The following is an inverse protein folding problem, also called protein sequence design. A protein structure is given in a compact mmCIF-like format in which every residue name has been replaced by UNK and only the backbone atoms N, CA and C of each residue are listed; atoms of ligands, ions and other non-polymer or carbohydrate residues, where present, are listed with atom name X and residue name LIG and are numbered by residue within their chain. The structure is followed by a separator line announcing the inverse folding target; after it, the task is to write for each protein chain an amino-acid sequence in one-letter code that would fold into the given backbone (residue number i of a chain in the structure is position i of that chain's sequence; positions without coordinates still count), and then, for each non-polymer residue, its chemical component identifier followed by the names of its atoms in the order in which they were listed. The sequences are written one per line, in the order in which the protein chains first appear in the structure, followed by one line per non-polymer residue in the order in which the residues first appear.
data_IF_085816780048
#
_entry.id   IF_085816780048
#
_cell.length_a   1.000
_cell.length_b   1.000
_cell.length_c   1.000
_cell.angle_alpha   90.00
_cell.angle_beta   90.00
_cell.angle_gamma   90.00
#
_symmetry.space_group_name_H-M   'P 1'
#
loop_
_entity.id
_entity.type
_entity.pdbx_description
1 polymer ?
#
# COMPACT_ATOMS: atom_id res chain seq x y z
N UNK A 1 -35.50 22.19 0.71
CA UNK A 1 -35.93 21.48 1.55
C UNK A 1 -36.41 20.10 1.23
N UNK A 2 -35.60 19.19 0.87
CA UNK A 2 -36.98 18.02 0.50
C UNK A 2 -36.36 16.68 1.77
N UNK A 3 -37.25 16.45 2.82
CA UNK A 3 -37.31 15.76 3.80
C UNK A 3 -37.16 14.44 3.46
N UNK A 4 -36.30 14.21 4.38
CA UNK A 4 -35.13 12.31 4.61
C UNK A 4 -35.83 11.55 5.64
N UNK A 5 -36.55 12.05 6.07
CA UNK A 5 -37.43 11.25 6.90
C UNK A 5 -38.53 10.51 6.75
N UNK A 6 -38.20 8.63 5.93
CA UNK A 6 -38.93 8.28 5.88
C UNK A 6 -38.84 7.08 5.04
N UNK A 7 -37.86 5.92 5.49
CA UNK A 7 -37.84 4.78 4.55
C UNK A 7 -37.23 3.71 5.32
N UNK A 8 -37.73 2.99 6.46
CA UNK A 8 -37.06 1.77 6.65
C UNK A 8 -35.81 1.44 7.21
N UNK A 9 -35.10 2.68 8.08
CA UNK A 9 -34.34 2.03 8.78
C UNK A 9 -35.07 1.35 10.47
N UNK A 10 -34.41 -0.17 10.33
CA UNK A 10 -34.59 -0.62 11.37
C UNK A 10 -34.36 0.52 12.86
N UNK A 11 -34.99 1.42 13.31
CA UNK A 11 -34.41 1.92 14.45
C UNK A 11 -33.78 0.87 15.75
N UNK A 12 -32.96 0.15 15.75
CA UNK A 12 -32.32 -0.33 16.98
C UNK A 12 -32.25 0.82 17.87
N UNK A 13 -32.27 0.44 18.96
CA UNK A 13 -32.40 1.28 20.41
C UNK A 13 -31.02 1.41 20.74
N UNK A 14 -30.13 2.65 21.32
CA UNK A 14 -28.97 2.87 21.39
C UNK A 14 -28.21 1.80 22.21
N UNK A 15 -29.02 1.15 23.23
CA UNK A 15 -28.46 -0.05 23.89
C UNK A 15 -27.85 -1.64 22.98
N UNK A 16 -29.35 -1.89 22.09
CA UNK A 16 -29.06 -2.80 21.47
C UNK A 16 -27.92 -2.76 19.96
N UNK A 17 -27.93 -1.75 19.72
CA UNK A 17 -26.32 -1.31 18.79
C UNK A 17 -24.94 -1.46 19.40
N UNK A 18 -25.11 -0.81 21.03
CA UNK A 18 -23.87 -1.31 22.04
C UNK A 18 -23.40 -2.72 22.10
N UNK A 19 -24.28 -3.36 22.28
CA UNK A 19 -24.10 -5.13 22.33
C UNK A 19 -23.56 -6.07 21.26
N UNK A 20 -24.06 -5.21 19.91
CA UNK A 20 -23.89 -6.12 18.77
C UNK A 20 -22.45 -5.52 18.17
N UNK A 21 -21.72 -4.53 18.45
CA UNK A 21 -20.90 -3.77 17.59
C UNK A 21 -19.46 -4.72 18.05
N UNK A 22 -19.42 -5.34 19.07
CA UNK A 22 -18.01 -6.00 19.43
C UNK A 22 -18.18 -7.80 19.56
N UNK A 23 -18.91 -8.17 18.67
CA UNK A 23 -18.54 -9.77 18.04
C UNK A 23 -17.74 -10.00 17.58
N UNK A 24 -16.47 -10.99 17.75
CA UNK A 24 -15.40 -10.84 17.52
C UNK A 24 -15.68 -11.71 15.95
N UNK A 25 -15.04 -11.47 15.33
CA UNK A 25 -15.01 -11.65 13.75
C UNK A 25 -14.75 -13.36 14.15
N UNK A 26 -15.23 -14.27 13.70
CA UNK A 26 -15.05 -15.99 14.12
C UNK A 26 -14.35 -16.46 12.44
N UNK A 27 -13.84 -17.63 12.49
CA UNK A 27 -13.42 -18.30 11.00
C UNK A 27 -14.45 -18.28 9.85
N UNK A 28 -15.65 -18.80 10.24
CA UNK A 28 -16.80 -18.59 9.06
C UNK A 28 -17.38 -16.79 8.61
N UNK A 29 -16.85 -15.95 9.53
CA UNK A 29 -17.26 -14.50 9.30
C UNK A 29 -17.02 -13.99 7.50
N UNK A 30 -18.00 -13.53 7.11
CA UNK A 30 -17.05 -13.23 5.77
C UNK A 30 -17.00 -11.78 5.92
N UNK A 31 -15.58 -11.73 4.94
CA UNK A 31 -14.44 -10.35 4.96
C UNK A 31 -14.43 -10.38 3.31
N UNK A 32 -14.96 -9.17 2.92
CA UNK A 32 -14.82 -8.52 1.86
C UNK A 32 -13.59 -7.60 1.78
N UNK A 33 -12.57 -8.15 0.90
CA UNK A 33 -11.57 -7.51 0.79
C UNK A 33 -11.17 -6.89 -0.86
N UNK A 34 -11.68 -5.71 -0.52
CA UNK A 34 -11.63 -4.71 -1.40
C UNK A 34 -10.63 -4.17 -1.83
N UNK A 35 -9.69 -4.49 -3.14
CA UNK A 35 -8.54 -4.74 -3.86
C UNK A 35 -7.58 -6.16 -3.68
N UNK A 36 -8.06 -7.13 -3.81
CA UNK A 36 -7.63 -8.02 -3.27
C UNK A 36 -6.52 -8.60 -4.15
N UNK A 37 -6.58 -8.15 -5.29
CA UNK A 37 -5.32 -8.37 -6.53
C UNK A 37 -3.88 -7.71 -6.46
N UNK A 38 -4.18 -6.33 -5.67
CA UNK A 38 -3.35 -5.94 -5.44
C UNK A 38 -2.26 -6.03 -4.47
N UNK A 39 -0.91 -5.33 -4.58
CA UNK A 39 0.21 -5.82 -3.78
C UNK A 39 0.03 -5.92 -2.15
N UNK A 40 -0.30 -5.13 -1.23
CA UNK A 40 -0.95 -5.23 -0.20
C UNK A 40 -2.47 -5.75 0.33
N UNK A 41 -3.65 -5.97 -0.82
CA UNK A 41 -5.02 -6.61 -0.76
C UNK A 41 -4.59 -8.45 -0.95
N UNK A 42 -3.43 -8.87 -1.76
CA UNK A 42 -3.13 -10.30 -1.89
C UNK A 42 -2.42 -10.90 -0.68
N UNK A 43 -1.92 -9.78 -0.03
CA UNK A 43 -0.73 -10.47 0.95
C UNK A 43 -1.80 -11.04 1.76
N UNK A 44 -2.48 -9.66 2.51
CA UNK A 44 -4.00 -9.69 3.15
C UNK A 44 -4.93 -10.97 3.36
N UNK A 45 -5.30 -11.07 1.66
CA UNK A 45 -5.86 -12.38 1.37
C UNK A 45 -5.55 -13.99 1.64
N UNK A 46 -4.12 -13.81 1.55
CA UNK A 46 -3.51 -15.04 1.82
C UNK A 46 -2.99 -15.24 3.60
N UNK A 47 -2.48 -13.53 4.09
CA UNK A 47 -2.66 -14.19 5.46
C UNK A 47 -3.82 -14.39 6.24
N UNK A 48 -5.01 -14.11 5.58
CA UNK A 48 -6.39 -14.71 6.07
C UNK A 48 -6.58 -16.21 5.83
N UNK A 49 -6.88 -16.18 4.72
CA UNK A 49 -6.57 -17.72 4.28
C UNK A 49 -5.37 -18.43 5.16
N UNK A 50 -3.86 -18.16 5.50
CA UNK A 50 -3.13 -18.78 5.95
C UNK A 50 -4.13 -18.86 7.79
N UNK A 51 -4.36 -18.19 8.13
CA UNK A 51 -5.05 -18.05 9.92
C UNK A 51 -6.22 -19.17 9.81
N UNK A 52 -7.01 -19.34 8.44
CA UNK A 52 -7.87 -20.43 8.49
C UNK A 52 -9.43 -19.56 8.39
N UNK A 53 -9.61 -18.23 7.74
CA UNK A 53 -10.31 -17.67 7.61
C UNK A 53 -10.54 -17.60 6.25
N UNK A 54 -11.50 -18.56 5.36
CA UNK A 54 -11.92 -18.94 4.16
C UNK A 54 -13.26 -18.24 3.79
N UNK A 55 -13.97 -17.72 4.46
CA UNK A 55 -15.29 -17.26 3.88
C UNK A 55 -14.84 -15.54 3.34
N UNK A 56 -13.78 -15.66 2.13
CA UNK A 56 -13.23 -14.39 1.59
C UNK A 56 -14.03 -14.40 0.51
N UNK A 57 -14.03 -12.94 0.40
CA UNK A 57 -14.79 -12.18 -1.07
C UNK A 57 -13.97 -11.25 -1.84
N UNK A 58 -13.83 -11.38 -2.45
CA UNK A 58 -12.94 -10.48 -3.58
C UNK A 58 -13.88 -10.07 -4.92
N UNK A 59 -13.77 -8.80 -5.57
CA UNK A 59 -13.91 -8.44 -6.63
C UNK A 59 -13.49 -8.08 -7.59
N UNK A 60 -12.44 -8.20 -8.95
CA UNK A 60 -11.87 -7.51 -9.68
C UNK A 60 -12.77 -6.23 -10.23
N UNK A 61 -11.62 -5.28 -10.47
CA UNK A 61 -12.25 -4.18 -11.35
C UNK A 61 -12.78 -3.67 -12.22
N UNK A 62 -13.20 -5.16 -13.14
CA UNK A 62 -14.12 -5.76 -14.13
C UNK A 62 -15.56 -5.95 -13.74
N UNK A 63 -15.76 -6.89 -12.44
CA UNK A 63 -16.36 -7.25 -11.58
C UNK A 63 -17.34 -6.45 -10.98
N UNK A 64 -16.32 -5.71 -10.18
CA UNK A 64 -17.43 -4.24 -9.42
C UNK A 64 -16.27 -3.06 -9.73
N UNK A 65 -16.78 -1.98 -10.34
CA UNK A 65 -15.90 -0.85 -10.23
C UNK A 65 -16.77 -0.12 -8.65
N UNK A 66 -15.52 0.08 -7.55
CA UNK A 66 -16.00 0.92 -6.61
C UNK A 66 -16.47 2.50 -6.91
N UNK A 67 -16.43 2.93 -8.46
CA UNK A 67 -16.77 4.26 -8.16
C UNK A 67 -18.14 4.42 -8.55
N UNK A 68 -18.75 3.51 -9.19
CA UNK A 68 -20.26 3.21 -9.22
C UNK A 68 -20.83 2.72 -8.26
N UNK A 69 -21.84 3.97 -7.42
CA UNK A 69 -22.30 3.74 -6.53
C UNK A 69 -23.71 2.52 -6.24
N UNK A 70 -23.80 2.57 -7.22
CA UNK A 70 -25.32 1.34 -7.65
C UNK A 70 -24.82 0.32 -7.30
N UNK A 71 -23.53 -0.04 -8.57
CA UNK A 71 -22.85 -1.25 -8.32
C UNK A 71 -22.37 -1.84 -6.89
N UNK A 72 -21.68 -0.74 -5.96
CA UNK A 72 -21.13 -1.13 -4.85
C UNK A 72 -22.34 -1.52 -3.80
N UNK A 73 -23.73 -0.38 -3.71
CA UNK A 73 -24.80 -1.06 -2.87
C UNK A 73 -25.43 -2.12 -3.47
N UNK A 74 -25.63 -2.73 -4.77
CA UNK A 74 -26.00 -3.96 -5.11
C UNK A 74 -25.16 -4.87 -4.65
N UNK A 75 -23.66 -4.72 -4.83
CA UNK A 75 -22.80 -5.70 -4.08
C UNK A 75 -23.07 -5.98 -2.59
N UNK A 76 -22.76 -5.01 -1.91
CA UNK A 76 -23.66 -5.13 -0.87
C UNK A 76 -24.67 -5.81 -0.14
N UNK A 77 -25.91 -5.12 -0.90
CA UNK A 77 -27.15 -5.79 -0.39
C UNK A 77 -26.91 -7.53 -0.98
N UNK A 78 -26.42 -7.92 -1.65
CA UNK A 78 -26.15 -9.81 -2.49
C UNK A 78 -25.26 -10.24 -1.22
N UNK A 79 -24.07 -9.61 -1.19
CA UNK A 79 -23.04 -10.18 -0.21
C UNK A 79 -23.27 -10.34 1.53
N UNK A 80 -23.76 -8.95 1.71
CA UNK A 80 -23.65 -9.05 3.45
C UNK A 80 -22.31 -9.59 4.10
N UNK A 81 -21.28 -8.60 3.90
CA UNK A 81 -19.72 -8.48 4.67
C UNK A 81 -20.26 -8.46 5.53
N UNK A 82 -19.43 -9.50 6.75
CA UNK A 82 -19.37 -9.36 8.61
C UNK A 82 -18.09 -7.94 8.58
N UNK A 83 -17.39 -8.41 7.72
CA UNK A 83 -15.85 -7.27 7.71
C UNK A 83 -15.45 -6.87 6.40
N UNK A 84 -15.16 -5.55 6.58
CA UNK A 84 -14.15 -4.98 5.20
C UNK A 84 -12.62 -4.64 5.07
N UNK A 85 -12.03 -5.12 4.51
CA UNK A 85 -10.82 -4.43 4.29
C UNK A 85 -10.78 -3.64 2.72
N UNK A 86 -10.59 -2.37 3.08
CA UNK A 86 -10.20 -1.82 2.26
C UNK A 86 -8.88 -1.36 1.60
N UNK A 87 -8.43 -1.99 0.69
CA UNK A 87 -7.30 -1.60 0.11
C UNK A 87 -7.23 -1.34 -1.41
N UNK A 88 -8.25 -1.49 -1.61
CA UNK A 88 -8.47 -0.77 -3.06
C UNK A 88 -8.23 0.94 -3.13
N UNK A 89 -7.06 1.37 -4.05
CA UNK A 89 -6.95 2.84 -4.27
C UNK A 89 -6.93 3.22 -5.77
N UNK A 90 -7.00 4.58 -6.25
CA UNK A 90 -6.09 4.91 -7.34
C UNK A 90 -4.76 5.39 -7.03
N UNK A 91 -3.43 4.50 -7.42
CA UNK A 91 -2.44 4.98 -6.60
C UNK A 91 -1.21 4.76 -8.06
N UNK A 92 -0.06 5.78 -7.55
CA UNK A 92 0.67 5.89 -9.10
C UNK A 92 1.55 6.37 -8.11
N UNK A 93 3.04 6.12 -8.75
CA UNK A 93 3.93 7.37 -8.67
C UNK A 93 4.04 8.91 -8.32
N UNK A 94 5.21 9.32 -8.41
CA UNK A 94 5.34 10.88 -7.73
C UNK A 94 4.76 11.40 -9.15
N UNK A 95 5.44 11.03 -10.63
CA UNK A 95 4.74 11.90 -12.12
C UNK A 95 3.10 11.62 -12.49
N UNK A 96 2.80 10.63 -11.82
CA UNK A 96 1.43 10.16 -12.46
C UNK A 96 0.37 11.10 -11.43
N UNK A 97 1.04 11.46 -10.09
CA UNK A 97 0.30 11.90 -8.98
C UNK A 97 0.60 13.37 -9.62
N UNK A 98 1.76 13.79 -9.81
CA UNK A 98 1.81 15.17 -10.89
C UNK A 98 0.88 15.76 -11.53
N UNK A 99 0.58 14.45 -12.81
CA UNK A 99 -0.13 14.53 -13.72
C UNK A 99 -1.70 14.94 -13.77
N UNK A 100 -1.52 13.80 -13.01
CA UNK A 100 -3.67 13.39 -12.73
C UNK A 100 -4.04 13.75 -11.25
N UNK A 101 -3.85 15.14 -11.03
CA UNK A 101 -4.28 15.37 -9.77
C UNK A 101 -5.23 14.88 -9.65
N UNK A 102 -6.44 15.68 -10.37
CA UNK A 102 -7.88 15.25 -10.33
C UNK A 102 -8.38 14.17 -10.31
N UNK A 103 -8.17 12.78 -10.60
CA UNK A 103 -8.62 11.53 -10.81
C UNK A 103 -7.99 11.37 -9.75
N UNK A 104 -6.68 11.73 -8.90
CA UNK A 104 -5.98 10.63 -7.86
C UNK A 104 -7.27 11.47 -6.58
N UNK A 105 -7.32 12.78 -6.80
CA UNK A 105 -8.72 12.75 -5.47
C UNK A 105 -9.64 12.36 -5.74
N UNK A 106 -10.45 12.84 -6.88
CA UNK A 106 -11.74 12.35 -7.32
C UNK A 106 -11.94 10.91 -7.40
N UNK A 107 -11.38 9.89 -7.71
CA UNK A 107 -11.73 8.03 -7.58
C UNK A 107 -11.50 8.01 -5.86
N UNK A 108 -10.81 8.10 -5.43
CA UNK A 108 -10.54 8.09 -3.97
C UNK A 108 -11.07 8.40 -3.05
N UNK A 109 -11.88 9.79 -3.27
CA UNK A 109 -12.90 10.07 -2.41
C UNK A 109 -14.05 9.13 -3.07
N UNK A 110 -14.73 9.11 -4.11
CA UNK A 110 -15.56 8.15 -4.73
C UNK A 110 -15.33 6.76 -4.17
N UNK A 111 -14.16 6.17 -3.75
CA UNK A 111 -14.22 4.62 -3.74
C UNK A 111 -14.49 4.67 -2.35
N UNK A 112 -13.88 5.76 -1.48
CA UNK A 112 -13.88 5.48 -0.29
C UNK A 112 -15.81 5.88 0.36
N UNK A 113 -16.18 6.70 -0.45
CA UNK A 113 -17.27 7.24 0.34
C UNK A 113 -18.14 6.11 -0.13
N UNK A 114 -18.28 5.28 -1.24
CA UNK A 114 -19.14 4.05 -1.82
C UNK A 114 -18.81 2.74 -0.42
N UNK A 115 -17.53 2.52 -0.60
CA UNK A 115 -17.46 1.27 0.41
C UNK A 115 -17.62 1.73 2.04
N UNK A 116 -17.16 2.70 2.19
CA UNK A 116 -17.34 3.33 4.07
C UNK A 116 -18.97 2.98 4.67
N UNK A 117 -19.35 4.11 3.02
CA UNK A 117 -21.06 4.42 3.10
C UNK A 117 -21.96 3.23 3.44
N UNK A 118 -21.77 2.15 2.52
CA UNK A 118 -22.13 1.14 2.59
C UNK A 118 -21.96 0.01 3.61
N UNK A 119 -21.02 0.30 4.06
CA UNK A 119 -20.70 -0.46 5.00
C UNK A 119 -20.96 -0.45 5.97
N UNK A 120 -21.53 0.77 6.48
CA UNK A 120 -21.78 1.58 7.67
C UNK A 120 -23.85 0.79 7.68
N UNK A 121 -24.18 1.13 6.06
CA UNK A 121 -25.53 0.73 5.85
C UNK A 121 -26.00 -0.47 5.93
N UNK A 122 -24.70 -1.27 5.46
CA UNK A 122 -25.22 -2.65 6.01
C UNK A 122 -24.45 -3.26 7.47
N UNK A 123 -24.60 -2.51 8.12
CA UNK A 123 -24.20 -3.40 9.94
C UNK A 123 -22.87 -3.86 9.74
N UNK A 124 -21.85 -3.13 8.90
CA UNK A 124 -20.73 -4.09 8.75
C UNK A 124 -19.90 -3.95 10.31
N UNK A 125 -19.31 -5.16 10.38
CA UNK A 125 -18.76 -5.01 12.23
C UNK A 125 -17.63 -4.92 12.43
N UNK A 126 -16.84 -4.65 11.39
CA UNK A 126 -15.46 -3.73 11.08
C UNK A 126 -14.72 -3.49 9.87
N UNK A 127 -14.25 -2.63 9.69
CA UNK A 127 -13.55 -2.01 8.73
C UNK A 127 -12.66 -1.64 9.04
N UNK A 128 -10.96 -2.21 8.21
CA UNK A 128 -9.73 -1.71 8.41
C UNK A 128 -9.76 -0.89 6.86
N UNK A 129 -9.60 0.71 7.06
CA UNK A 129 -8.98 1.36 5.64
C UNK A 129 -7.04 1.17 6.03
N UNK A 130 -6.99 1.21 4.57
CA UNK A 130 -5.68 1.02 4.45
C UNK A 130 -5.34 2.58 3.87
N UNK A 131 -4.50 3.82 4.10
CA UNK A 131 -4.35 5.26 4.20
C UNK A 131 -2.71 5.01 3.75
N UNK A 132 -2.16 5.58 4.16
CA UNK A 132 -0.61 6.47 3.61
C UNK A 132 -0.27 7.13 4.62
N UNK A 133 0.79 6.83 4.76
CA UNK A 133 1.79 7.89 5.43
C UNK A 133 2.36 9.55 4.87
N UNK A 134 1.51 9.40 3.51
CA UNK A 134 1.50 10.52 3.02
C UNK A 134 0.87 11.75 2.98
N UNK A 135 -0.31 11.25 4.04
CA UNK A 135 -0.75 12.16 5.02
C UNK A 135 -0.17 12.91 6.13
N UNK A 136 0.92 12.93 6.33
CA UNK A 136 1.42 13.98 7.55
C UNK A 136 2.28 15.20 6.84
N UNK A 137 2.46 16.03 7.19
CA UNK A 137 3.09 17.18 6.61
C UNK A 137 4.48 17.18 5.92
N UNK A 138 4.89 17.59 4.97
CA UNK A 138 6.25 17.44 4.65
C UNK A 138 7.13 17.88 5.28
N UNK A 139 7.10 18.48 6.52
CA UNK A 139 8.27 18.74 7.57
C UNK A 139 7.70 18.39 8.83
N UNK A 140 6.90 17.15 8.70
CA UNK A 140 6.74 16.81 10.30
C UNK A 140 7.84 16.48 11.17
N UNK A 141 7.55 16.60 12.07
CA UNK A 141 8.76 16.25 13.06
C UNK A 141 9.02 14.28 13.07
N UNK A 142 10.36 13.89 12.95
CA UNK A 142 10.57 12.85 12.51
C UNK A 142 11.03 11.84 14.34
N UNK A 143 10.86 10.70 14.71
CA UNK A 143 9.64 10.11 13.84
C UNK A 143 8.55 10.55 13.58
N UNK A 144 7.46 10.46 12.69
CA UNK A 144 5.97 10.75 12.43
C UNK A 144 5.24 10.18 13.48
N UNK A 145 4.55 10.71 14.43
CA UNK A 145 3.69 10.32 15.26
C UNK A 145 2.18 10.75 14.60
N UNK A 146 1.09 9.93 15.04
CA UNK A 146 -0.04 10.53 14.43
C UNK A 146 -0.70 11.46 14.51
N UNK A 147 -0.67 12.35 15.77
CA UNK A 147 -0.38 13.40 16.04
C UNK A 147 0.17 14.95 15.13
N UNK A 148 1.13 14.30 14.14
CA UNK A 148 1.60 14.99 13.60
C UNK A 148 0.70 15.23 11.97
N UNK A 149 -0.84 14.56 12.31
CA UNK A 149 -1.86 14.85 11.30
C UNK A 149 -1.83 16.34 10.72
N UNK A 150 -2.48 16.92 10.09
CA UNK A 150 -3.14 18.21 9.61
C UNK A 150 -2.35 19.33 10.58
N UNK A 151 -1.36 19.21 10.57
CA UNK A 151 0.12 20.59 11.48
C UNK A 151 0.51 21.20 10.57
N UNK A 152 0.57 20.95 9.62
CA UNK A 152 1.45 21.96 8.39
C UNK A 152 1.11 21.65 7.09
N UNK A 153 1.42 22.21 6.07
CA UNK A 153 1.14 21.52 4.95
C UNK A 153 1.90 20.54 4.45
N UNK A 154 1.23 19.67 3.68
CA UNK A 154 1.39 18.11 2.73
C UNK A 154 2.47 18.61 1.51
N UNK A 155 3.03 17.49 1.40
CA UNK A 155 3.80 17.20 -0.16
C UNK A 155 2.92 17.46 -1.22
N UNK A 156 3.29 18.85 -2.22
CA UNK A 156 2.70 19.01 -2.61
C UNK A 156 2.16 18.31 -4.10
N UNK A 157 3.38 17.20 -4.26
CA UNK A 157 3.29 16.20 -5.71
C UNK A 157 1.96 15.39 -5.57
N UNK A 158 1.99 14.88 -4.28
CA UNK A 158 1.16 14.01 -3.95
C UNK A 158 -0.24 14.42 -3.12
N UNK A 159 -0.47 16.01 -2.68
CA UNK A 159 -1.71 16.38 -1.90
C UNK A 159 -2.81 16.13 -1.95
N UNK A 160 -3.39 15.81 -3.48
CA UNK A 160 -4.91 15.51 -3.59
C UNK A 160 -5.54 14.04 -3.32
N UNK A 161 -4.41 13.26 -3.52
CA UNK A 161 -3.89 11.74 -3.21
C UNK A 161 -4.08 11.44 -1.28
N UNK A 162 -3.09 12.37 -0.76
CA UNK A 162 -2.56 12.76 0.64
C UNK A 162 -4.58 13.05 1.33
N UNK A 163 -4.95 14.50 0.78
CA UNK A 163 -6.24 14.96 1.09
C UNK A 163 -7.22 13.74 0.81
N UNK A 164 -7.12 13.09 -0.34
CA UNK A 164 -8.56 11.96 0.04
C UNK A 164 -8.06 10.75 0.83
N UNK A 165 -6.77 10.51 0.74
CA UNK A 165 -6.55 9.61 2.44
C UNK A 165 -6.93 10.24 3.95
N UNK A 166 -6.69 11.51 4.10
CA UNK A 166 -7.54 12.03 5.18
C UNK A 166 -8.51 12.03 5.29
N UNK A 167 -9.21 12.52 4.12
CA UNK A 167 -11.00 12.33 4.31
C UNK A 167 -11.28 10.72 4.79
N UNK A 168 -10.51 9.79 4.03
CA UNK A 168 -11.06 8.33 4.60
C UNK A 168 -11.03 8.33 5.55
N UNK A 169 -9.74 7.96 6.46
CA UNK A 169 -9.47 7.72 7.79
C UNK A 169 -10.14 8.91 8.60
N UNK A 170 -10.82 10.19 8.46
CA UNK A 170 -11.39 10.78 8.66
C UNK A 170 -13.08 10.48 8.65
N UNK A 171 -13.28 9.73 7.60
CA UNK A 171 -14.52 8.85 7.89
C UNK A 171 -14.68 8.01 8.80
N UNK A 172 -13.64 7.25 8.65
CA UNK A 172 -13.69 5.63 10.07
C UNK A 172 -13.36 6.52 11.14
N UNK A 173 -13.08 7.46 11.76
CA UNK A 173 -12.98 7.92 12.73
C UNK A 173 -14.69 8.93 13.12
N UNK A 174 -14.63 9.21 12.61
CA UNK A 174 -16.57 10.08 12.47
C UNK A 174 -17.68 9.06 12.60
N UNK A 175 -17.57 7.94 11.80
CA UNK A 175 -18.36 6.85 12.04
C UNK A 175 -18.44 5.98 13.29
N UNK A 176 -17.15 5.96 13.35
CA UNK A 176 -17.17 5.12 15.05
C UNK A 176 -17.21 5.82 15.95
N UNK A 177 -16.88 7.69 16.32
CA UNK A 177 -17.00 8.36 16.70
C UNK A 177 -18.95 8.29 17.03
N UNK A 178 -19.83 9.07 15.82
CA UNK A 178 -21.25 8.89 15.95
C UNK A 178 -21.76 8.24 15.96
N UNK A 179 -21.57 7.20 15.29
CA UNK A 179 -22.56 5.29 15.01
C UNK A 179 -21.98 4.32 15.90
N UNK A 180 -20.75 4.66 16.49
CA UNK A 180 -20.46 3.29 17.52
C UNK A 180 -19.53 2.26 16.32
N UNK A 181 -19.04 2.62 15.30
CA UNK A 181 -18.62 1.52 14.28
C UNK A 181 -17.59 1.16 15.08
N UNK A 182 -17.09 0.22 14.58
CA UNK A 182 -15.42 -0.21 14.33
C UNK A 182 -14.78 -0.62 13.41
N UNK A 183 -14.37 0.64 12.96
CA UNK A 183 -13.54 1.36 11.91
C UNK A 183 -12.63 1.81 12.14
N UNK A 184 -11.24 1.11 11.71
CA UNK A 184 -10.14 1.97 11.80
C UNK A 184 -9.42 1.95 11.14
N UNK A 185 -8.22 3.16 10.78
CA UNK A 185 -7.37 2.94 9.42
C UNK A 185 -5.76 3.22 9.56
N UNK A 186 -5.64 2.70 9.13
CA UNK A 186 -3.65 2.28 9.15
C UNK A 186 -3.27 2.63 7.98
N UNK A 187 -1.56 3.47 8.30
CA UNK A 187 -1.05 4.08 7.82
C UNK A 187 0.32 3.37 7.43
N UNK A 188 0.43 2.64 6.57
CA UNK A 188 1.51 1.87 5.99
C UNK A 188 2.63 2.88 5.72
N UNK A 189 4.14 2.60 5.82
CA UNK A 189 5.68 3.23 5.42
C UNK A 189 5.17 2.91 3.63
N UNK A 190 6.75 2.81 3.49
CA UNK A 190 6.86 2.31 2.12
C UNK A 190 7.27 0.87 2.10
N UNK A 191 6.05 0.02 1.15
CA UNK A 191 5.84 -1.26 0.97
C UNK A 191 6.62 -1.55 0.00
N UNK A 192 7.09 -3.25 0.01
CA UNK A 192 7.32 -3.69 -1.44
C UNK A 192 7.69 -5.36 -1.07
N UNK A 193 7.35 -5.99 -2.03
CA UNK A 193 7.66 -7.35 -1.59
C UNK A 193 6.68 -8.14 -3.08
N UNK A 194 6.14 -9.13 -2.71
CA UNK A 194 6.12 -10.12 -4.15
C UNK A 194 4.70 -8.92 -4.11
N UNK A 195 4.35 -9.13 -6.19
CA UNK A 195 3.76 -8.86 -6.85
C UNK A 195 3.86 -7.28 -6.92
N UNK A 196 4.84 -6.67 -6.15
CA UNK A 196 5.49 -5.57 -6.67
C UNK A 196 5.36 -4.79 -8.05
N UNK A 197 5.59 -3.94 -8.14
CA UNK A 197 5.34 -3.19 -9.67
C UNK A 197 6.84 -2.74 -9.93
N UNK A 198 7.13 -3.84 -11.53
CA UNK A 198 8.66 -3.68 -11.43
C UNK A 198 9.60 -2.63 -12.91
N UNK A 199 7.74 -1.93 -13.45
CA UNK A 199 8.36 -1.50 -14.70
C UNK A 199 9.25 -0.06 -14.15
N UNK A 200 10.33 0.06 -14.84
CA UNK A 200 11.38 0.90 -15.23
C UNK A 200 10.65 2.36 -15.05
N UNK A 201 9.63 2.57 -15.23
CA UNK A 201 9.52 4.36 -15.30
C UNK A 201 8.43 4.58 -14.19
N UNK A 202 7.66 4.01 -13.76
CA UNK A 202 5.82 3.77 -13.07
C UNK A 202 6.39 2.97 -11.77
N UNK A 203 7.48 2.32 -11.39
CA UNK A 203 7.93 1.44 -10.10
C UNK A 203 8.06 2.48 -9.24
N UNK A 204 7.85 1.81 -7.66
CA UNK A 204 8.52 2.29 -6.41
C UNK A 204 10.39 2.08 -6.63
N UNK A 205 10.78 2.53 -5.83
CA UNK A 205 12.32 2.92 -5.57
C UNK A 205 13.04 1.73 -5.44
N UNK A 206 12.46 0.55 -4.53
CA UNK A 206 13.22 -0.47 -4.44
C UNK A 206 13.25 -1.80 -5.23
N UNK A 207 11.85 -1.85 -5.62
CA UNK A 207 11.37 -2.76 -7.08
C UNK A 207 12.20 -2.00 -8.50
N UNK A 208 12.10 -1.36 -8.90
CA UNK A 208 13.27 -0.61 -9.65
C UNK A 208 14.81 -0.78 -9.68
N UNK A 209 14.96 -0.57 -8.23
CA UNK A 209 16.80 -1.01 -7.89
C UNK A 209 16.49 -2.79 -8.25
N UNK A 210 15.99 -3.85 -7.98
CA UNK A 210 16.34 -5.22 -8.12
C UNK A 210 16.44 -4.58 -9.59
N UNK A 211 15.22 -4.73 -10.11
CA UNK A 211 15.30 -4.72 -11.66
C UNK A 211 16.28 -4.24 -12.59
N UNK A 212 17.17 -2.89 -12.25
CA UNK A 212 17.66 -2.57 -13.26
C UNK A 212 19.44 -3.24 -12.29
N UNK A 213 19.53 -3.13 -11.26
CA UNK A 213 20.82 -3.92 -11.18
C UNK A 213 20.97 -5.23 -11.28
N UNK A 214 19.57 -6.36 -11.72
CA UNK A 214 19.84 -7.76 -12.06
C UNK A 214 19.99 -7.35 -13.79
N UNK A 215 19.21 -6.03 -14.33
CA UNK A 215 19.68 -6.11 -15.78
C UNK A 215 21.20 -5.96 -16.45
N UNK A 216 21.45 -5.05 -15.39
CA UNK A 216 22.65 -4.69 -15.44
C UNK A 216 23.64 -5.84 -15.29
N UNK A 217 23.72 -6.40 -14.21
CA UNK A 217 24.64 -7.93 -14.05
C UNK A 217 24.68 -8.62 -15.26
N UNK A 218 22.85 -9.11 -15.61
CA UNK A 218 22.95 -10.18 -16.73
C UNK A 218 23.62 -9.68 -17.75
N UNK A 219 23.78 -8.11 -18.43
CA UNK A 219 24.24 -7.53 -19.08
C UNK A 219 26.04 -7.15 -19.25
N UNK A 220 26.58 -7.28 -17.57
CA UNK A 220 27.88 -7.42 -17.57
C UNK A 220 28.12 -8.80 -17.57
N UNK A 221 27.46 -9.96 -17.38
CA UNK A 221 27.91 -11.26 -17.47
C UNK A 221 27.68 -12.27 -18.67
N UNK A 222 27.22 -11.21 -19.53
CA UNK A 222 26.95 -11.62 -21.32
C UNK A 222 25.74 -12.44 -21.15
N UNK A 223 24.66 -12.80 -20.14
CA UNK A 223 23.95 -13.41 -20.13
C UNK A 223 22.82 -12.58 -20.76
N UNK A 224 22.32 -12.93 -22.37
CA UNK A 224 21.35 -12.31 -23.42
C UNK A 224 20.23 -12.72 -22.83
N UNK A 225 20.37 -14.44 -22.82
CA UNK A 225 18.61 -15.23 -22.13
C UNK A 225 18.19 -14.59 -21.27
N UNK A 226 19.17 -14.53 -20.13
CA UNK A 226 18.25 -13.81 -18.66
C UNK A 226 17.62 -12.44 -19.35
N UNK A 227 18.17 -11.69 -19.96
CA UNK A 227 18.20 -9.97 -20.21
C UNK A 227 16.70 -10.15 -21.23
N UNK A 228 16.86 -11.18 -22.12
CA UNK A 228 15.59 -11.30 -23.14
C UNK A 228 14.47 -11.95 -22.72
N UNK A 229 14.50 -12.90 -21.23
CA UNK A 229 13.71 -12.99 -20.78
C UNK A 229 12.49 -12.16 -19.68
N UNK A 230 13.80 -11.64 -19.07
CA UNK A 230 13.27 -10.03 -18.43
C UNK A 230 12.63 -9.28 -19.24
N UNK A 231 12.79 -8.69 -20.82
CA UNK A 231 11.95 -7.68 -20.78
C UNK A 231 10.69 -8.26 -21.77
N UNK A 232 10.82 -9.88 -22.11
CA UNK A 232 9.64 -10.66 -22.36
C UNK A 232 8.67 -10.24 -22.13
N UNK A 233 8.69 -10.55 -20.60
CA UNK A 233 8.06 -10.67 -19.59
C UNK A 233 7.12 -9.51 -19.36
N UNK A 234 7.84 -8.19 -19.45
CA UNK A 234 7.92 -6.83 -18.92
C UNK A 234 8.79 -5.75 -19.83
N UNK A 235 8.07 -5.65 -21.10
CA UNK A 235 8.42 -4.60 -21.93
C UNK A 235 8.66 -3.35 -21.67
N UNK A 236 10.03 -2.94 -22.10
CA UNK A 236 10.30 -1.28 -22.33
C UNK A 236 10.32 -0.40 -23.49
N UNK A 237 8.72 0.68 -23.60
CA UNK A 237 9.17 1.06 -24.64
C UNK A 237 8.41 0.58 -25.94
N UNK A 238 7.78 -0.32 -25.50
CA UNK A 238 7.07 -1.70 -26.54
C UNK A 238 8.55 -2.84 -27.14
N UNK A 239 10.06 -2.40 -26.32
CA UNK A 239 11.24 -2.95 -27.24
C UNK A 239 10.74 -4.73 -26.08
N UNK A 240 10.81 -5.79 -26.68
CA UNK A 240 10.97 -7.12 -26.07
C UNK A 240 12.27 -7.46 -26.64
N UNK A 241 12.83 -8.64 -25.92
CA UNK A 241 13.39 -9.48 -26.11
C UNK A 241 13.58 -10.18 -27.45
N UNK A 242 12.48 -9.68 -28.54
CA UNK A 242 12.90 -10.59 -29.93
C UNK A 242 13.60 -9.08 -30.80
N UNK A 243 14.00 -8.02 -29.83
CA UNK A 243 14.59 -6.85 -30.79
C UNK A 243 16.17 -7.25 -30.99
N UNK A 244 17.01 -6.54 -31.65
CA UNK A 244 18.36 -6.30 -31.37
C UNK A 244 19.39 -6.30 -30.22
N UNK A 245 20.22 -6.56 -30.50
CA UNK A 245 20.92 -6.06 -28.74
C UNK A 245 21.48 -4.95 -29.04
N UNK A 246 21.48 -4.10 -29.79
CA UNK A 246 21.46 -2.42 -29.82
C UNK A 246 20.49 -1.92 -29.48
N UNK A 247 19.64 -2.28 -29.70
CA UNK A 247 18.12 -1.76 -29.61
C UNK A 247 17.53 -1.90 -27.83
N UNK A 248 17.90 -3.36 -27.72
CA UNK A 248 17.69 -2.93 -26.07
C UNK A 248 18.48 -2.46 -25.18
N UNK A 249 20.04 -2.84 -25.73
CA UNK A 249 21.04 -1.06 -24.97
C UNK A 249 20.86 -0.54 -25.14
N UNK A 250 20.39 -0.07 -26.29
CA UNK A 250 19.82 1.63 -26.14
C UNK A 250 18.72 2.13 -25.22
N UNK A 251 17.85 1.34 -25.41
CA UNK A 251 16.44 1.34 -24.41
C UNK A 251 16.86 1.67 -23.35
N UNK A 252 17.62 0.37 -22.49
CA UNK A 252 18.14 0.25 -21.20
C UNK A 252 19.07 1.42 -20.27
N UNK A 253 19.53 1.98 -21.72
CA UNK A 253 20.85 3.10 -21.23
C UNK A 253 19.91 4.35 -20.72
N UNK A 254 18.47 4.97 -21.78
CA UNK A 254 17.38 5.60 -21.17
C UNK A 254 17.54 5.37 -19.84
N UNK A 255 17.54 4.34 -19.06
CA UNK A 255 17.00 4.04 -17.82
C UNK A 255 18.34 3.86 -17.07
N UNK A 256 19.44 4.33 -17.32
CA UNK A 256 20.48 4.07 -16.74
C UNK A 256 21.30 2.90 -16.22
N UNK A 257 20.69 2.23 -17.35
CA UNK A 257 21.18 0.09 -16.86
C UNK A 257 21.77 0.46 -18.42
N UNK A 258 23.51 0.18 -17.67
CA UNK A 258 24.26 -0.52 -18.88
C UNK A 258 25.25 -1.88 -17.93
N UNK A 259 26.21 -2.34 -19.34
CA UNK A 259 26.67 -3.33 -18.27
C UNK A 259 27.89 -3.29 -16.88
N UNK A 260 28.55 -1.70 -17.25
CA UNK A 260 29.17 -1.25 -16.04
C UNK A 260 28.99 -0.44 -15.34
N UNK A 261 27.50 -0.25 -15.83
CA UNK A 261 26.70 0.87 -14.36
C UNK A 261 25.10 0.78 -14.43
N UNK A 262 24.87 1.12 -12.89
CA UNK A 262 23.25 1.57 -12.93
C UNK A 262 23.82 2.99 -12.32
N UNK A 263 22.82 3.58 -12.86
CA UNK A 263 22.74 4.70 -13.04
C UNK A 263 21.21 5.27 -11.97
N UNK A 264 21.01 5.68 -10.72
CA UNK A 264 20.10 5.85 -10.22
C UNK A 264 19.91 7.49 -10.06
N UNK A 265 18.38 7.74 -9.99
CA UNK A 265 18.10 9.34 -9.81
C UNK A 265 18.21 9.88 -8.27
N UNK A 266 18.57 11.04 -8.31
CA UNK A 266 19.03 11.93 -7.15
C UNK A 266 20.30 11.57 -6.61
N UNK A 267 20.37 12.22 -5.16
CA UNK A 267 21.97 12.01 -4.32
C UNK A 267 22.05 10.29 -3.66
N UNK A 268 20.89 9.73 -3.81
CA UNK A 268 20.82 9.08 -2.52
C UNK A 268 20.73 9.13 -1.12
N UNK A 269 20.66 10.35 -0.36
CA UNK A 269 20.68 10.82 0.61
C UNK A 269 19.23 10.79 1.75
N UNK A 270 18.53 10.89 0.50
CA UNK A 270 17.30 10.46 1.66
C UNK A 270 16.47 9.49 2.23
N UNK A 271 16.44 9.51 3.47
CA UNK A 271 16.23 8.62 4.09
C UNK A 271 14.65 8.13 4.43
N UNK A 272 14.41 6.63 4.20
CA UNK A 272 13.22 5.98 3.90
C UNK A 272 13.11 4.65 4.65
N UNK A 273 12.08 4.48 5.28
CA UNK A 273 11.55 3.62 5.88
C UNK A 273 11.17 2.45 4.86
N UNK A 274 11.43 1.11 5.38
CA UNK A 274 10.77 -0.09 4.33
C UNK A 274 10.04 -0.82 5.09
N UNK A 275 9.01 -1.72 4.66
CA UNK A 275 8.08 -2.84 5.29
C UNK A 275 7.59 -3.52 4.48
N UNK A 276 8.03 -4.85 4.92
CA UNK A 276 7.62 -6.05 3.74
C UNK A 276 6.25 -6.57 3.74
N UNK A 277 5.76 -6.75 2.23
CA UNK A 277 4.38 -6.51 2.48
C UNK A 277 2.99 -7.64 3.11
N UNK A 278 4.11 -8.57 3.30
CA UNK A 278 3.35 -9.84 4.09
C UNK A 278 3.40 -9.20 5.72
N UNK A 279 4.39 -8.64 5.71
CA UNK A 279 4.32 -8.06 7.04
C UNK A 279 3.11 -6.99 7.48
N UNK A 280 3.11 -6.04 6.91
CA UNK A 280 1.73 -5.02 6.55
C UNK A 280 0.75 -5.94 6.61
N UNK A 281 0.92 -7.01 5.79
CA UNK A 281 -0.81 -7.41 5.47
C UNK A 281 -0.99 -8.43 6.90
N UNK A 282 0.07 -8.96 7.84
CA UNK A 282 0.25 -9.31 9.18
C UNK A 282 -0.20 -8.61 10.13
N UNK A 283 0.57 -6.97 10.31
CA UNK A 283 0.16 -6.46 10.86
C UNK A 283 -1.62 -5.89 10.82
N UNK A 284 -2.14 -5.55 9.20
CA UNK A 284 -3.09 -5.04 9.10
C UNK A 284 -4.33 -6.19 9.48
N UNK A 285 -4.50 -7.40 9.59
CA UNK A 285 -5.12 -8.57 9.93
C UNK A 285 -5.25 -8.75 11.81
N UNK A 286 -3.64 -8.49 12.41
CA UNK A 286 -3.65 -8.57 13.64
C UNK A 286 -4.39 -6.85 14.07
N UNK A 287 -4.68 -6.01 13.50
CA UNK A 287 -5.48 -4.50 13.70
C UNK A 287 -7.12 -5.17 13.58
N UNK A 288 -7.66 -6.07 12.36
CA UNK A 288 -8.66 -6.14 12.04
C UNK A 288 -9.49 -7.50 12.74
N UNK A 289 -8.52 -8.09 13.31
CA UNK A 289 -8.71 -9.50 14.56
C UNK A 289 -9.33 -8.79 15.83
N UNK A 290 -7.92 -8.08 16.17
CA UNK A 290 -7.77 -7.63 17.68
C UNK A 290 -7.61 -6.41 18.38
N UNK A 291 -7.96 -5.35 17.35
CA UNK A 291 -7.74 -4.30 17.59
C UNK A 291 -9.51 -3.33 17.68
N UNK A 292 -9.62 -3.06 18.87
CA UNK A 292 -11.26 -2.09 18.57
C UNK A 292 -10.75 -0.85 18.26
N UNK A 293 -11.82 0.08 17.95
CA UNK A 293 -11.83 1.50 18.06
C UNK A 293 -11.63 2.28 19.25
N UNK A 294 -12.09 1.30 20.38
CA UNK A 294 -11.73 2.54 21.27
C UNK A 294 -10.20 1.94 22.28
N UNK A 295 -9.33 1.06 21.76
CA UNK A 295 -8.04 0.35 21.86
C UNK A 295 -7.20 1.83 21.08
N UNK A 296 -7.31 2.49 19.91
CA UNK A 296 -7.00 3.59 19.53
C UNK A 296 -6.55 4.48 19.88
N UNK A 297 -7.31 5.13 21.01
CA UNK A 297 -7.20 6.28 22.06
C UNK A 297 -7.82 5.93 23.46
N UNK A 298 -6.94 7.21 23.99
CA UNK A 298 -6.81 6.82 25.51
C UNK A 298 -8.61 6.93 26.68
N UNK A 299 -8.90 5.98 27.06
CA UNK A 299 -9.95 6.23 27.83
C UNK A 299 -10.10 7.82 28.31
N UNK A 300 -11.24 8.46 28.53
CA UNK A 300 -11.16 9.76 29.08
C UNK A 300 -10.67 10.67 28.43
N UNK A 301 -9.95 10.97 27.27
CA UNK A 301 -9.52 11.76 26.38
C UNK A 301 -11.09 12.81 25.95
N UNK A 302 -10.84 14.05 26.16
CA UNK A 302 -11.88 14.94 25.77
C UNK A 302 -11.84 15.16 24.54
N UNK A 303 -11.14 15.21 23.81
CA UNK A 303 -11.10 15.43 22.05
C UNK A 303 -10.28 13.44 22.04
N UNK A 304 -11.35 13.39 20.80
CA UNK A 304 -10.65 11.88 20.67
C UNK A 304 -10.43 12.51 19.18
N UNK A 305 -9.16 12.15 18.58
CA UNK A 305 -8.75 12.57 17.30
C UNK A 305 -7.36 11.72 17.17
N UNK A 306 -7.43 11.47 15.68
CA UNK A 306 -5.58 10.85 15.38
C UNK A 306 -5.58 9.03 16.13
N UNK A 307 -7.31 8.83 15.84
CA UNK A 307 -7.04 7.27 15.57
C UNK A 307 -6.95 6.31 14.99
N UNK A 308 -6.01 6.39 13.76
CA UNK A 308 -5.75 6.12 13.22
C UNK A 308 -3.90 5.52 13.64
N UNK A 309 -3.35 4.13 13.33
CA UNK A 309 -2.11 3.58 13.55
C UNK A 309 -1.19 3.40 12.52
N UNK A 310 -0.13 4.04 12.62
CA UNK A 310 0.64 3.96 11.72
C UNK A 310 1.72 2.47 11.68
N UNK A 311 1.80 2.08 10.59
CA UNK A 311 2.33 0.72 10.48
C UNK A 311 4.09 0.78 9.53
N UNK A 312 4.68 0.50 10.21
CA UNK A 312 6.16 0.40 9.60
C UNK A 312 7.15 -0.34 10.48
N UNK A 313 8.61 -0.01 10.51
CA UNK A 313 9.49 -0.53 11.50
C UNK A 313 10.33 0.35 11.85
N UNK A 314 9.93 0.84 11.90
CA UNK A 314 10.38 2.55 13.32
C UNK A 314 12.07 2.30 12.54
N UNK A 315 12.58 1.73 11.56
CA UNK A 315 13.48 2.09 11.12
C UNK A 315 14.25 2.51 9.87
N UNK A 316 15.09 3.19 9.43
CA UNK A 316 14.92 3.89 8.31
C UNK A 316 16.82 3.45 7.63
N UNK A 317 16.73 4.27 6.56
CA UNK A 317 18.33 3.60 5.80
C UNK A 317 18.15 4.77 4.57
N UNK A 318 18.92 5.31 4.12
CA UNK A 318 19.76 5.87 3.06
C UNK A 318 18.99 5.49 1.97
N UNK A 319 18.67 5.80 0.88
CA UNK A 319 18.48 5.49 -1.04
C UNK A 319 20.14 4.60 -1.15
N UNK A 320 20.95 5.23 -0.77
CA UNK A 320 21.91 4.67 -0.99
C UNK A 320 22.63 3.75 -0.22
N UNK A 321 22.56 3.53 1.35
CA UNK A 321 22.32 2.25 2.15
C UNK A 321 21.56 1.15 1.03
N UNK A 322 20.15 1.04 0.66
CA UNK A 322 19.65 0.31 0.22
C UNK A 322 19.78 -0.24 -1.11
N UNK A 323 20.16 0.66 -1.97
CA UNK A 323 21.39 0.21 -3.22
C UNK A 323 22.01 -0.21 -3.08
N UNK A 324 23.10 -0.08 -2.22
CA UNK A 324 24.49 -1.15 -1.81
C UNK A 324 23.70 -2.35 -1.48
N UNK A 325 22.94 -2.26 -0.61
CA UNK A 325 22.16 -3.79 -0.46
C UNK A 325 22.00 -4.68 -1.20
N UNK A 326 21.19 -4.04 -2.34
CA UNK A 326 20.68 -4.91 -3.96
C UNK A 326 21.30 -5.38 -4.57
N UNK A 327 22.65 -4.37 -4.71
CA UNK A 327 24.07 -4.57 -5.30
C UNK A 327 24.52 -5.68 -4.79
N UNK A 328 24.87 -5.85 -3.51
CA UNK A 328 25.63 -6.75 -2.93
C UNK A 328 24.65 -8.00 -2.77
N UNK A 329 23.36 -8.26 -2.76
CA UNK A 329 22.69 -9.01 -2.63
C UNK A 329 22.59 -9.59 -4.18
N UNK A 330 22.14 -8.45 -5.10
CA UNK A 330 22.46 -9.31 -6.97
C UNK A 330 24.01 -9.97 -6.75
N UNK A 331 24.74 -9.05 -6.13
CA UNK A 331 26.69 -9.59 -6.83
C UNK A 331 26.57 -8.99 -8.04
N UNK A 332 26.08 -7.56 -8.42
CA UNK A 332 26.58 -6.83 -9.56
C UNK A 332 28.31 -6.14 -9.09
N UNK A 333 29.40 -6.53 -10.05
CA UNK A 333 30.08 -5.94 -10.34
C UNK A 333 30.83 -4.85 -10.75
N UNK A 334 29.54 -4.02 -11.44
CA UNK A 334 29.58 -2.82 -12.14
C UNK A 334 29.41 -1.68 -11.15
N UNK A 335 29.57 0.15 -11.34
CA UNK A 335 29.56 0.85 -10.37
C UNK A 335 28.38 1.30 -10.19
N UNK A 336 27.65 1.70 -8.69
CA UNK A 336 26.73 2.46 -8.76
C UNK A 336 26.85 3.89 -8.96
N UNK A 337 25.91 5.04 -9.51
CA UNK A 337 25.88 6.39 -10.08
C UNK A 337 24.78 6.65 -9.44
N UNK A 338 25.13 7.80 -9.45
CA UNK A 338 23.62 8.85 -8.61
C UNK A 338 23.80 10.24 -10.30
N UNK A 339 22.42 10.34 -10.54
CA UNK A 339 22.26 11.27 -11.53
C UNK A 339 21.31 12.68 -10.14
N UNK A 340 22.52 13.63 -9.75
CA UNK A 340 21.54 14.54 -8.97
C UNK A 340 20.86 15.41 -9.60
N UNK A 341 20.81 15.79 -11.06
CA UNK A 341 20.17 16.86 -11.40
C UNK A 341 18.84 16.06 -11.36
N UNK A 342 17.90 14.97 -10.84
CA UNK A 342 16.87 14.70 -10.96
C UNK A 342 16.59 14.59 -9.47
N UNK A 343 15.21 15.25 -8.80
CA UNK A 343 14.88 15.36 -7.36
C UNK A 343 14.99 14.26 -6.41
N UNK A 344 15.55 14.40 -5.24
CA UNK A 344 14.88 13.90 -4.33
C UNK A 344 13.67 13.13 -3.74
N UNK A 345 13.62 14.12 -3.43
CA UNK A 345 11.93 14.11 -3.09
C UNK A 345 12.30 14.23 -1.33
N UNK A 346 11.38 14.18 -0.39
CA UNK A 346 11.13 14.35 1.05
C UNK A 346 12.30 14.00 1.33
N UNK A 347 12.84 14.52 1.98
CA UNK A 347 14.37 14.45 2.76
C UNK A 347 14.72 13.47 3.86
N UNK A 348 13.40 13.14 4.77
CA UNK A 348 13.01 12.14 5.68
C UNK A 348 11.41 11.48 5.59
N UNK A 349 11.22 10.47 5.97
CA UNK A 349 9.61 9.95 5.66
C UNK A 349 10.34 8.72 7.12
N UNK A 350 10.49 8.65 8.33
CA UNK A 350 10.68 7.29 9.36
C UNK A 350 9.01 7.60 10.59
N UNK A 351 8.56 6.71 10.54
CA UNK A 351 7.17 6.61 11.15
C UNK A 351 6.95 5.99 12.72
N UNK A 352 6.71 6.97 13.73
CA UNK A 352 6.11 6.32 14.90
C UNK A 352 5.08 5.36 14.76
N UNK A 353 6.18 4.52 15.09
CA UNK A 353 5.16 2.55 15.49
C UNK A 353 4.80 2.09 17.04
N UNK A 354 5.09 3.20 17.74
CA UNK A 354 4.88 3.08 19.49
C UNK A 354 3.22 2.65 19.52
N UNK A 355 2.28 3.28 19.06
CA UNK A 355 1.13 2.88 18.85
C UNK A 355 0.61 1.27 18.42
N UNK A 356 1.43 1.15 17.39
CA UNK A 356 1.43 -0.32 17.12
C UNK A 356 2.00 -1.51 18.15
N UNK A 357 2.92 -1.16 18.61
CA UNK A 357 3.78 -1.69 19.39
C UNK A 357 2.77 -2.31 20.82
N UNK A 358 2.14 -0.94 20.84
CA UNK A 358 1.53 -0.80 22.27
C UNK A 358 0.18 -1.65 22.02
N UNK A 359 -0.54 -2.14 21.05
CA UNK A 359 -1.62 -2.52 20.62
C UNK A 359 -1.06 -4.39 20.28
N UNK A 360 0.09 -4.42 20.61
CA UNK A 360 0.91 -6.31 20.31
C UNK A 360 1.28 -6.66 19.14
N UNK A 361 1.81 -5.60 18.76
CA UNK A 361 2.30 -6.36 16.73
C UNK A 361 3.65 -5.27 17.05
N UNK A 362 4.79 -5.94 16.23
CA UNK A 362 5.82 -5.78 15.85
C UNK A 362 6.48 -6.45 14.67
N UNK A 363 6.96 -5.99 13.93
CA UNK A 363 8.19 -6.25 12.33
C UNK A 363 9.05 -7.56 13.16
N UNK A 364 9.08 -8.27 11.81
CA UNK A 364 10.20 -9.47 12.30
C UNK A 364 11.28 -10.04 11.08
N UNK A 365 11.04 -9.58 10.00
CA UNK A 365 11.89 -9.39 8.36
C UNK A 365 12.52 -7.93 8.61
N UNK A 366 13.70 -8.19 8.61
CA UNK A 366 14.46 -6.72 8.55
C UNK A 366 14.82 -6.85 6.86
N UNK A 367 15.20 -5.46 6.15
CA UNK A 367 15.31 -5.14 4.78
C UNK A 367 16.41 -6.03 4.34
N UNK A 368 17.19 -6.74 4.92
CA UNK A 368 18.46 -7.41 4.10
C UNK A 368 17.71 -8.67 3.67
N UNK A 369 16.53 -9.63 4.40
CA UNK A 369 16.00 -10.58 4.27
C UNK A 369 14.72 -10.18 3.27
N UNK A 370 14.69 -9.22 3.57
CA UNK A 370 13.33 -8.85 2.53
C UNK A 370 13.62 -8.69 0.55
N UNK A 371 14.86 -7.91 0.96
CA UNK A 371 15.57 -7.94 -0.27
C UNK A 371 15.73 -9.17 -1.19
N UNK A 372 16.95 -10.02 0.15
CA UNK A 372 16.93 -11.28 -0.79
C UNK A 372 16.02 -12.40 -1.18
N UNK A 373 14.37 -12.31 -0.22
CA UNK A 373 12.94 -13.07 -0.37
C UNK A 373 12.84 -12.30 -1.88
N UNK A 374 12.86 -10.95 -2.20
CA UNK A 374 11.94 -10.33 -3.27
C UNK A 374 13.20 -10.71 -4.49
N UNK A 375 14.22 -10.76 -4.47
CA UNK A 375 15.15 -10.80 -5.58
C UNK A 375 15.04 -12.43 -5.92
N UNK A 376 14.39 -13.34 -5.03
CA UNK A 376 14.32 -15.08 -5.01
C UNK A 376 13.00 -15.10 -5.78
N UNK A 377 12.18 -14.39 -5.79
CA UNK A 377 10.79 -14.28 -5.62
C UNK A 377 10.74 -13.68 -7.37
N UNK A 378 11.36 -12.67 -7.54
CA UNK A 378 11.71 -11.60 -9.06
C UNK A 378 12.19 -13.00 -9.78
N UNK A 379 13.54 -13.41 -9.21
CA UNK A 379 14.01 -14.70 -10.56
C UNK A 379 12.89 -16.00 -10.51
N UNK A 380 12.31 -16.15 -9.94
CA UNK A 380 11.60 -17.06 -9.78
C UNK A 380 10.46 -16.82 -10.73
N UNK A 381 9.88 -15.67 -11.22
CA UNK A 381 9.13 -14.93 -12.06
C UNK A 381 9.55 -15.42 -13.39
N UNK A 382 10.89 -14.80 -13.32
CA UNK A 382 11.09 -14.98 -14.84
C UNK A 382 11.46 -16.32 -14.92
N UNK A 383 11.72 -17.31 -14.62
CA UNK A 383 11.82 -18.64 -14.98
C UNK A 383 10.29 -19.41 -15.34
N UNK A 384 9.44 -18.81 -14.61
CA UNK A 384 8.25 -19.94 -14.68
C UNK A 384 7.58 -19.31 -15.61
N UNK A 385 7.27 -18.46 -16.30
CA UNK A 385 6.78 -17.98 -18.00
C UNK A 385 7.48 -18.86 -19.00
N UNK A 386 8.03 -19.53 -18.85
CA UNK A 386 8.32 -20.52 -20.20
C UNK A 386 7.73 -21.60 -20.24
N UNK A 387 6.90 -22.06 -19.29
CA UNK A 387 6.17 -23.25 -19.12
C UNK A 387 4.53 -23.09 -19.93
N UNK A 388 4.28 -22.19 -19.73
CA UNK A 388 2.54 -21.70 -20.45
C UNK A 388 2.39 -21.53 -22.17
#
# INVERSE_FOLDING_TARGET
MTDYSSQGACVLTTGQRYNNLYKMLDKNSKIYVAGHNGLVGSAIWNNLMGRGYTNLVGRSHKELDLLDPVAVKKFFDEEQPDAVVLAAAHVGGIMANLNYRADFIYQNLQIQQNVIGESYRHGVKKLLFLGSTCIYPRMAPQPMKEEALLTSELEYTNEPYAIAKIAGLKMCESFSLQYGCNYIAVMPTNLYGPNDNFHLENSHVLPAMIRKVYLAKCLNEGDWDAVRKDINLRPVEGVDGSRSNEEILTTLAKYGITPEAVTLWGTGKPMREFLWSEEMADASVHVLLNVDFKDTYKPGDKEIRNCHINVGTGKELSIREVAEKVVAEIGFRGELRWDASKPDGTPRKLTDVTKLHNLGWHHKIEIDEGIHRLYEWYKKGICINHKS
#
